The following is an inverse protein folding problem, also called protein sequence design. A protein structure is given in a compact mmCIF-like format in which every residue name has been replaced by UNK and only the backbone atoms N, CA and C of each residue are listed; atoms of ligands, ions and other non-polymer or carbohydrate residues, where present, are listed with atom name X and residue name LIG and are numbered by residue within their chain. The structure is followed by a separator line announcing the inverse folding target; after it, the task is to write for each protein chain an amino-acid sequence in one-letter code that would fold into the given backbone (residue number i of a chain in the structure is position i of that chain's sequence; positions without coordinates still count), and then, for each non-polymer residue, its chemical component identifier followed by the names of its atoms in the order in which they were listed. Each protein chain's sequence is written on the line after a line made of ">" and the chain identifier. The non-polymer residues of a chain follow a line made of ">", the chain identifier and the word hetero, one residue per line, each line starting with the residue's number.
data_IF_521793155772
#
_entry.id   IF_521793155772
#
_cell.length_a   1.000
_cell.length_b   1.000
_cell.length_c   1.000
_cell.angle_alpha   90.00
_cell.angle_beta   90.00
_cell.angle_gamma   90.00
#
_symmetry.space_group_name_H-M   'P 1'
#
loop_
_entity.id
_entity.type
_entity.pdbx_description
1 polymer ?
#
# COMPACT_ATOMS: atom_id res chain seq x y z
N UNK A 1 -18.39 -37.54 -34.71
CA UNK A 1 -18.18 -37.00 -34.43
C UNK A 1 -19.24 -35.44 -33.88
N UNK A 2 -20.84 -35.73 -33.96
CA UNK A 2 -21.50 -34.53 -33.49
C UNK A 2 -21.82 -35.40 -32.41
N UNK A 3 -21.77 -36.60 -31.52
CA UNK A 3 -22.26 -36.88 -30.22
C UNK A 3 -20.99 -35.87 -29.32
N UNK A 4 -19.72 -36.11 -29.52
CA UNK A 4 -18.84 -36.04 -29.09
C UNK A 4 -18.62 -34.18 -28.63
N UNK A 5 -19.08 -33.47 -29.83
CA UNK A 5 -19.28 -32.34 -29.91
C UNK A 5 -20.27 -31.74 -28.81
N UNK A 6 -21.43 -32.61 -28.82
CA UNK A 6 -22.25 -31.94 -28.06
C UNK A 6 -21.89 -32.59 -26.48
N UNK A 7 -21.22 -33.37 -26.23
CA UNK A 7 -20.82 -33.69 -24.97
C UNK A 7 -20.04 -32.59 -24.10
N UNK A 8 -18.95 -32.54 -25.69
CA UNK A 8 -17.58 -31.24 -24.71
C UNK A 8 -18.58 -29.78 -24.99
N UNK A 9 -19.89 -29.39 -25.21
CA UNK A 9 -20.52 -28.59 -25.36
C UNK A 9 -21.12 -28.13 -23.86
N UNK A 10 -21.68 -29.50 -23.62
CA UNK A 10 -21.96 -29.89 -21.96
C UNK A 10 -21.35 -29.61 -21.05
N UNK A 11 -20.03 -29.86 -21.00
CA UNK A 11 -18.70 -29.72 -20.14
C UNK A 11 -18.73 -28.09 -20.42
N UNK A 12 -18.40 -27.98 -21.64
CA UNK A 12 -17.36 -26.18 -21.52
C UNK A 12 -18.93 -25.47 -21.30
N UNK A 13 -19.82 -25.36 -21.71
CA UNK A 13 -20.90 -24.64 -21.09
C UNK A 13 -20.85 -23.84 -20.05
N UNK A 14 -20.79 -25.39 -18.73
CA UNK A 14 -20.72 -25.03 -17.27
C UNK A 14 -19.88 -24.34 -16.89
N UNK A 15 -18.85 -24.77 -17.30
CA UNK A 15 -17.20 -24.38 -17.10
C UNK A 15 -16.93 -22.80 -17.36
N UNK A 16 -17.24 -22.48 -18.61
CA UNK A 16 -17.29 -21.04 -19.31
C UNK A 16 -18.02 -20.12 -17.81
N UNK A 17 -19.52 -20.73 -17.62
CA UNK A 17 -20.47 -19.96 -16.72
C UNK A 17 -19.73 -19.68 -15.23
N UNK A 18 -19.49 -20.90 -14.87
CA UNK A 18 -18.97 -20.65 -13.37
C UNK A 18 -17.67 -19.67 -13.60
N UNK A 19 -16.79 -19.77 -14.90
CA UNK A 19 -15.32 -18.77 -14.66
C UNK A 19 -16.24 -17.58 -14.88
N UNK A 20 -16.96 -17.51 -15.44
CA UNK A 20 -17.49 -16.00 -15.70
C UNK A 20 -18.42 -15.03 -14.55
N UNK A 21 -18.51 -16.45 -13.81
CA UNK A 21 -19.24 -15.67 -12.22
C UNK A 21 -18.48 -15.89 -11.30
N UNK A 22 -17.38 -16.63 -11.33
CA UNK A 22 -15.85 -16.30 -10.67
C UNK A 22 -15.60 -14.55 -10.56
N UNK A 23 -14.93 -14.95 -12.32
CA UNK A 23 -14.42 -13.06 -12.28
C UNK A 23 -15.67 -12.20 -12.53
N UNK A 24 -16.85 -12.23 -12.34
CA UNK A 24 -17.97 -11.00 -11.64
C UNK A 24 -17.95 -10.91 -10.57
N UNK A 25 -17.85 -12.03 -9.43
CA UNK A 25 -17.62 -12.00 -8.32
C UNK A 25 -16.45 -11.45 -7.89
N UNK A 26 -15.14 -11.13 -8.40
CA UNK A 26 -14.39 -11.19 -7.97
C UNK A 26 -13.76 -9.44 -8.35
N UNK A 27 -14.49 -9.07 -9.11
CA UNK A 27 -14.76 -7.37 -9.79
C UNK A 27 -15.59 -6.73 -9.06
N UNK A 28 -16.73 -7.15 -9.03
CA UNK A 28 -17.87 -6.69 -7.96
C UNK A 28 -17.90 -6.86 -6.38
N UNK A 29 -17.27 -7.83 -5.26
CA UNK A 29 -17.23 -8.11 -4.46
C UNK A 29 -16.53 -6.96 -3.46
N UNK A 30 -17.19 -6.42 -2.47
CA UNK A 30 -16.45 -5.68 -1.30
C UNK A 30 -15.75 -6.56 -0.15
N UNK A 31 -14.83 -5.96 0.10
CA UNK A 31 -13.74 -6.39 1.09
C UNK A 31 -14.16 -5.77 2.40
N UNK A 32 -15.40 -4.86 2.91
CA UNK A 32 -15.18 -4.22 3.72
C UNK A 32 -15.49 -5.27 5.39
N UNK A 33 -16.50 -6.29 5.09
CA UNK A 33 -16.45 -7.35 5.67
C UNK A 33 -15.14 -8.03 6.12
N UNK A 34 -14.59 -8.61 5.30
CA UNK A 34 -13.41 -9.29 5.64
C UNK A 34 -12.59 -8.17 6.53
N UNK A 35 -12.15 -6.86 5.68
CA UNK A 35 -10.74 -5.79 6.12
C UNK A 35 -11.80 -5.91 7.74
N UNK A 36 -12.84 -5.93 8.45
CA UNK A 36 -13.21 -5.57 9.51
C UNK A 36 -13.19 -7.01 10.82
N UNK A 37 -13.93 -7.91 9.93
CA UNK A 37 -13.03 -8.73 10.91
C UNK A 37 -11.89 -9.66 10.72
N UNK A 38 -10.91 -9.72 9.80
CA UNK A 38 -9.66 -9.51 9.68
C UNK A 38 -8.85 -8.71 10.98
N UNK A 39 -9.16 -7.40 10.37
CA UNK A 39 -8.78 -6.33 11.65
C UNK A 39 -8.58 -6.75 12.73
N UNK A 40 -9.88 -7.29 13.64
CA UNK A 40 -10.24 -7.63 14.57
C UNK A 40 -10.01 -6.44 15.64
N UNK A 41 -9.41 -6.73 16.92
CA UNK A 41 -9.06 -5.83 17.92
C UNK A 41 -8.23 -6.06 18.19
N UNK A 42 -7.14 -4.62 18.63
CA UNK A 42 -5.71 -5.14 18.58
C UNK A 42 -5.50 -5.89 20.32
N UNK A 43 -5.20 -6.95 20.35
CA UNK A 43 -5.09 -8.22 21.76
C UNK A 43 -3.40 -8.04 22.16
N UNK A 44 -2.89 -7.97 21.96
CA UNK A 44 -0.95 -8.32 21.58
C UNK A 44 -0.25 -6.84 21.51
N UNK A 45 0.80 -6.18 21.61
CA UNK A 45 1.82 -5.35 21.48
C UNK A 45 2.97 -5.87 22.09
N UNK A 46 4.02 -5.95 21.38
CA UNK A 46 5.45 -6.28 21.69
C UNK A 46 6.32 -5.48 20.87
N UNK A 47 6.80 -4.63 22.17
CA UNK A 47 8.02 -3.46 21.30
C UNK A 47 9.30 -4.06 22.19
N UNK A 48 10.73 -4.34 21.14
CA UNK A 48 11.89 -4.44 21.01
C UNK A 48 12.61 -2.78 20.79
N UNK A 49 12.99 -2.40 22.05
CA UNK A 49 13.98 -1.58 21.50
C UNK A 49 15.32 -1.88 20.33
N UNK A 50 15.52 -1.38 19.52
CA UNK A 50 16.65 -1.51 18.46
C UNK A 50 17.59 0.00 18.67
N UNK A 51 18.82 -0.43 17.97
CA UNK A 51 19.47 0.91 17.81
C UNK A 51 18.48 2.30 17.44
N UNK A 52 18.97 3.20 18.32
CA UNK A 52 18.39 4.23 18.10
C UNK A 52 19.21 5.73 17.15
N UNK A 53 19.36 6.68 16.51
CA UNK A 53 20.16 7.69 17.26
C UNK A 53 20.02 9.13 18.38
N UNK A 54 19.98 9.94 17.90
CA UNK A 54 20.37 10.83 19.13
C UNK A 54 18.73 11.95 18.78
N UNK A 55 18.40 11.71 17.67
CA UNK A 55 17.08 11.96 17.40
C UNK A 55 15.93 11.33 17.26
N UNK A 56 16.08 10.11 17.34
CA UNK A 56 14.91 8.80 17.55
C UNK A 56 15.49 7.56 18.99
N UNK A 57 14.53 7.25 19.05
CA UNK A 57 14.11 6.27 19.41
C UNK A 57 13.98 5.04 18.46
N UNK A 58 15.03 3.84 17.98
CA UNK A 58 13.94 2.88 17.20
C UNK A 58 13.83 1.24 18.02
N UNK A 59 12.32 1.24 17.37
CA UNK A 59 11.80 0.10 17.85
C UNK A 59 11.45 -1.45 16.64
N UNK A 60 11.16 -2.68 16.93
CA UNK A 60 11.10 -3.45 16.11
C UNK A 60 9.38 -3.63 17.22
N UNK A 61 8.42 -3.50 16.69
CA UNK A 61 6.99 -3.32 16.82
C UNK A 61 6.59 -4.60 16.49
N UNK A 62 5.57 -5.86 17.25
CA UNK A 62 4.82 -6.84 17.04
C UNK A 62 3.00 -6.16 17.54
N UNK A 63 2.23 -6.44 16.31
CA UNK A 63 1.28 -6.52 16.54
C UNK A 63 0.52 -7.76 16.55
N UNK A 64 -0.59 -7.91 17.06
CA UNK A 64 -1.73 -9.20 17.37
C UNK A 64 -3.09 -8.79 17.51
N UNK A 65 -3.84 -9.50 16.58
CA UNK A 65 -5.18 -8.80 16.76
C UNK A 65 -5.85 -10.55 16.80
N UNK A 66 -7.27 -10.29 17.92
CA UNK A 66 -8.09 -11.12 17.30
C UNK A 66 -8.82 -11.52 16.31
N UNK A 67 -8.90 -11.12 15.43
CA UNK A 67 -8.75 -11.33 13.92
C UNK A 67 -7.85 -12.42 13.16
N UNK A 68 -7.16 -12.52 13.86
CA UNK A 68 -5.49 -13.30 13.37
C UNK A 68 -4.78 -12.74 12.77
N UNK A 69 -4.45 -11.43 12.61
CA UNK A 69 -3.37 -10.70 12.07
C UNK A 69 -2.28 -10.54 13.07
N UNK A 70 -0.93 -10.77 12.70
CA UNK A 70 0.23 -10.51 13.39
C UNK A 70 1.05 -9.43 12.40
N UNK A 71 1.49 -8.63 13.15
CA UNK A 71 2.03 -7.24 12.05
C UNK A 71 3.04 -6.99 12.48
N UNK A 72 3.94 -7.46 11.81
CA UNK A 72 5.52 -6.76 12.01
C UNK A 72 5.93 -5.39 11.63
N UNK A 73 5.81 -4.28 12.44
CA UNK A 73 6.82 -2.76 12.01
C UNK A 73 8.04 -2.51 13.07
N UNK A 74 8.48 -1.27 12.21
CA UNK A 74 9.21 -0.53 12.14
C UNK A 74 8.97 0.77 12.83
N UNK A 75 9.39 1.02 14.14
CA UNK A 75 8.99 2.76 14.74
C UNK A 75 9.92 3.80 14.58
N UNK A 76 9.88 4.86 14.64
CA UNK A 76 10.87 5.66 15.36
C UNK A 76 10.17 6.54 15.52
N UNK A 77 10.40 6.86 17.13
CA UNK A 77 9.69 7.85 18.28
C UNK A 77 11.00 9.04 18.66
N UNK A 78 10.61 9.91 18.48
CA UNK A 78 11.36 11.19 18.21
C UNK A 78 11.82 11.45 19.73
N UNK A 79 12.87 11.66 20.09
CA UNK A 79 13.45 11.93 21.37
C UNK A 79 13.19 13.22 22.19
N UNK A 80 12.33 12.84 23.16
CA UNK A 80 11.91 14.15 23.60
C UNK A 80 13.11 15.32 23.79
N UNK A 81 12.95 16.26 24.25
CA UNK A 81 13.35 17.42 24.70
C UNK A 81 13.18 17.87 25.72
N UNK A 82 14.69 17.84 26.70
CA UNK A 82 14.67 18.05 28.13
C UNK A 82 13.11 19.10 28.79
N UNK A 83 12.08 19.00 29.36
CA UNK A 83 11.28 19.33 29.85
C UNK A 83 10.05 19.81 29.14
N UNK A 84 10.14 18.78 27.94
CA UNK A 84 8.61 18.75 27.27
C UNK A 84 7.90 18.12 28.15
N UNK A 85 6.42 18.76 28.64
CA UNK A 85 5.20 18.29 29.43
C UNK A 85 4.41 17.81 28.47
N UNK A 86 4.12 16.47 27.89
CA UNK A 86 3.16 15.98 27.04
C UNK A 86 2.78 16.02 25.78
N UNK A 87 4.33 16.36 25.14
CA UNK A 87 4.30 16.61 23.39
C UNK A 87 3.49 15.84 22.97
N UNK A 88 2.81 15.49 21.91
CA UNK A 88 2.03 14.48 21.21
C UNK A 88 2.62 15.03 19.87
N UNK A 89 3.17 13.82 19.14
CA UNK A 89 3.66 13.98 17.17
C UNK A 89 2.82 13.73 16.34
N UNK A 90 2.98 14.38 15.72
CA UNK A 90 2.02 13.76 14.34
C UNK A 90 2.80 12.63 14.09
N UNK A 91 1.69 11.14 13.34
CA UNK A 91 2.76 9.88 13.20
C UNK A 91 2.13 10.01 10.98
N UNK A 92 3.61 9.31 10.98
CA UNK A 92 3.16 9.00 9.53
C UNK A 92 3.75 7.53 9.38
N UNK A 93 2.55 6.91 8.89
CA UNK A 93 2.65 5.47 8.43
C UNK A 93 3.44 5.11 6.99
N UNK A 94 4.60 4.51 6.78
CA UNK A 94 4.91 4.24 5.63
C UNK A 94 4.59 3.11 4.96
N UNK A 95 4.30 2.81 3.82
CA UNK A 95 4.22 1.62 3.10
C UNK A 95 4.96 1.54 1.80
N UNK A 96 6.18 1.11 2.30
CA UNK A 96 7.72 0.90 1.74
C UNK A 96 7.28 0.43 -0.10
N UNK A 97 8.44 0.05 -1.00
CA UNK A 97 8.52 -0.52 -2.00
C UNK A 97 8.56 -2.24 -1.32
N UNK A 98 8.58 -2.93 -2.48
CA UNK A 98 8.55 -4.73 -2.30
C UNK A 98 9.40 -5.10 -1.48
N UNK A 99 10.77 -4.64 -1.14
CA UNK A 99 11.50 -5.37 -0.73
C UNK A 99 11.95 -4.20 0.83
N UNK A 100 11.18 -3.41 1.20
CA UNK A 100 12.11 -2.50 2.54
C UNK A 100 10.96 -2.74 3.35
N UNK A 101 9.19 -3.21 3.27
CA UNK A 101 8.46 -3.65 4.16
C UNK A 101 8.62 -2.65 5.75
N UNK A 102 9.24 -3.39 6.68
CA UNK A 102 9.39 -2.70 7.76
C UNK A 102 10.74 -1.56 8.32
N UNK A 103 11.40 -2.33 7.21
CA UNK A 103 12.74 -0.94 7.47
C UNK A 103 12.06 -0.10 6.44
N UNK A 104 11.40 0.74 6.03
CA UNK A 104 10.83 1.42 5.45
C UNK A 104 11.27 2.82 5.79
N UNK A 105 10.84 2.69 7.18
CA UNK A 105 11.50 3.78 8.82
C UNK A 105 12.82 4.02 8.21
N UNK A 106 13.27 3.45 8.01
CA UNK A 106 14.94 3.89 7.88
C UNK A 106 15.06 5.28 6.28
N UNK A 107 14.19 5.54 5.73
CA UNK A 107 14.20 6.40 4.83
C UNK A 107 12.97 7.73 5.10
N UNK A 108 13.08 7.89 6.68
CA UNK A 108 12.60 8.62 7.08
C UNK A 108 13.55 10.12 6.97
N UNK A 109 14.21 10.59 5.91
CA UNK A 109 15.42 11.37 6.18
C UNK A 109 14.18 13.13 6.52
N UNK A 110 15.28 13.97 7.21
CA UNK A 110 14.96 14.84 6.94
C UNK A 110 13.17 15.60 7.78
N UNK A 111 13.04 14.13 8.49
CA UNK A 111 11.67 14.68 9.25
C UNK A 111 12.03 14.19 10.81
N UNK A 112 11.99 15.18 12.01
CA UNK A 112 11.81 15.68 12.86
C UNK A 112 10.55 16.11 13.90
N UNK A 113 10.72 15.27 14.81
CA UNK A 113 9.09 15.80 15.81
C UNK A 113 7.56 15.05 15.19
N UNK A 114 7.89 13.23 14.99
CA UNK A 114 6.91 13.06 13.93
C UNK A 114 7.48 11.36 14.31
N UNK A 115 6.51 10.88 14.67
CA UNK A 115 6.14 8.92 14.96
C UNK A 115 6.31 8.67 13.37
N UNK A 116 6.97 7.72 13.08
CA UNK A 116 7.06 7.13 11.60
C UNK A 116 7.41 5.58 11.60
N UNK A 117 6.52 4.60 11.37
CA UNK A 117 5.75 3.62 11.70
C UNK A 117 5.69 3.05 9.90
N UNK A 118 6.33 1.66 10.02
CA UNK A 118 6.21 0.91 8.68
C UNK A 118 5.91 -0.75 9.40
N UNK A 119 4.77 -0.84 8.47
CA UNK A 119 4.20 -2.59 8.74
C UNK A 119 5.32 -3.45 7.81
N UNK A 120 5.44 -4.34 8.14
CA UNK A 120 5.96 -5.57 6.78
C UNK A 120 4.78 -5.55 6.18
N UNK A 121 5.17 -6.47 4.97
CA UNK A 121 4.08 -6.86 4.54
C UNK A 121 4.05 -8.59 4.56
N UNK A 122 2.70 -8.58 4.78
CA UNK A 122 2.20 -10.39 5.14
C UNK A 122 2.65 -11.24 3.91
N UNK A 123 3.22 -10.75 3.07
CA UNK A 123 3.97 -11.81 1.92
C UNK A 123 5.69 -11.66 1.46
N UNK A 124 6.29 -12.59 1.48
CA UNK A 124 7.74 -12.47 1.27
C UNK A 124 7.57 -12.99 -0.23
N UNK A 125 7.56 -12.54 -1.31
CA UNK A 125 7.81 -13.17 -2.82
C UNK A 125 9.13 -13.92 -2.84
N UNK A 126 8.51 -14.95 -3.50
CA UNK A 126 10.47 -15.80 -3.75
C UNK A 126 11.03 -14.62 -4.78
N UNK A 127 12.42 -15.33 -5.30
CA UNK A 127 12.82 -14.62 -6.01
C UNK A 127 12.92 -14.56 -7.64
N UNK A 128 12.25 -15.70 -7.68
CA UNK A 128 11.69 -15.86 -9.00
C UNK A 128 10.92 -17.01 -8.75
N UNK A 129 10.06 -17.03 -10.20
CA UNK A 129 8.86 -18.30 -9.85
C UNK A 129 8.91 -19.26 -11.51
N UNK A 130 8.73 -20.40 -11.19
CA UNK A 130 8.22 -21.25 -12.45
C UNK A 130 6.83 -20.86 -12.10
N UNK A 131 6.16 -21.74 -13.38
CA UNK A 131 4.69 -20.98 -13.50
C UNK A 131 4.03 -22.01 -12.36
N UNK A 132 4.14 -23.19 -12.45
CA UNK A 132 3.74 -23.87 -11.37
C UNK A 132 4.06 -23.61 -9.75
N UNK A 133 4.97 -23.20 -9.53
CA UNK A 133 5.07 -22.31 -8.34
C UNK A 133 4.77 -21.33 -7.96
N UNK A 134 4.25 -20.33 -8.78
CA UNK A 134 3.42 -19.31 -9.25
C UNK A 134 1.80 -19.48 -8.82
N UNK A 135 1.70 -20.53 -9.69
CA UNK A 135 0.37 -21.15 -8.95
C UNK A 135 -0.06 -21.27 -7.94
N UNK A 136 0.69 -22.73 -7.35
CA UNK A 136 0.31 -22.94 -5.91
C UNK A 136 0.62 -21.91 -5.25
N UNK A 137 0.92 -20.79 -5.31
CA UNK A 137 1.59 -19.60 -4.19
C UNK A 137 -0.03 -18.18 -4.99
N UNK A 138 -0.49 -18.12 -5.10
CA UNK A 138 -1.53 -17.76 -6.04
C UNK A 138 -2.60 -17.52 -4.40
N UNK A 139 -3.33 -18.29 -3.82
CA UNK A 139 -3.81 -18.24 -2.69
C UNK A 139 -3.18 -17.98 -1.35
N UNK A 140 -2.20 -17.73 -1.23
CA UNK A 140 -0.83 -17.21 -0.33
C UNK A 140 -1.32 -15.34 -0.70
N UNK A 141 -0.80 -15.57 -2.26
CA UNK A 141 -0.48 -13.91 -2.15
C UNK A 141 -1.95 -13.22 -2.58
N UNK A 142 -2.96 -13.83 -2.76
CA UNK A 142 -4.18 -13.30 -2.78
C UNK A 142 -4.94 -13.07 -0.91
N UNK A 143 -4.55 -13.64 -0.22
CA UNK A 143 -4.61 -13.74 0.83
C UNK A 143 -3.98 -12.28 1.93
N UNK A 144 -2.85 -12.02 0.99
CA UNK A 144 -1.68 -11.39 1.74
C UNK A 144 -2.29 -10.17 1.21
N UNK A 145 -2.59 -9.95 -0.39
CA UNK A 145 -3.39 -9.07 -0.86
C UNK A 145 -4.53 -8.11 0.37
N UNK A 146 -4.97 -8.72 0.28
CA UNK A 146 -6.18 -8.99 0.85
C UNK A 146 -5.98 -8.22 2.87
N UNK A 147 -4.86 -8.78 3.08
CA UNK A 147 -4.45 -8.89 4.66
C UNK A 147 -3.78 -7.55 4.74
N UNK A 148 -3.65 -6.58 3.88
CA UNK A 148 -3.07 -5.35 3.49
C UNK A 148 -3.47 -4.22 4.55
N UNK A 149 -4.65 -4.25 3.74
CA UNK A 149 -5.31 -3.16 4.09
C UNK A 149 -5.72 -2.96 6.48
N UNK A 150 -6.44 -4.50 6.52
CA UNK A 150 -6.19 -4.37 7.93
C UNK A 150 -4.97 -4.24 8.42
N UNK A 151 -4.02 -5.06 8.15
CA UNK A 151 -2.65 -4.73 8.68
C UNK A 151 -2.13 -3.20 8.96
N UNK A 152 -2.45 -2.43 8.23
CA UNK A 152 -2.74 -0.86 8.35
C UNK A 152 -3.71 -0.69 8.96
N UNK A 153 -4.77 -0.82 9.40
CA UNK A 153 -5.60 -0.41 10.07
C UNK A 153 -5.21 -0.59 11.60
N UNK A 154 -5.01 -1.97 11.87
CA UNK A 154 -4.06 -2.65 12.99
C UNK A 154 -2.89 -1.59 13.48
N UNK A 155 -2.30 -1.04 12.63
CA UNK A 155 -1.46 -0.22 12.84
C UNK A 155 -1.74 1.02 13.31
N UNK A 156 -2.97 1.55 13.29
CA UNK A 156 -3.42 2.64 13.09
C UNK A 156 -4.45 2.61 14.98
N UNK A 157 -4.72 0.92 15.13
CA UNK A 157 -5.25 0.97 16.14
C UNK A 157 -4.00 0.85 17.26
N UNK A 158 -2.97 0.37 16.70
CA UNK A 158 -2.04 1.08 18.08
C UNK A 158 -1.29 1.64 18.15
N UNK A 159 -1.33 2.90 17.05
CA UNK A 159 -1.04 4.49 17.54
C UNK A 159 -2.10 5.58 17.92
N UNK A 160 -2.95 5.17 17.65
CA UNK A 160 -4.33 5.56 18.77
C UNK A 160 -3.58 5.44 20.22
N UNK A 161 -3.35 4.38 20.89
CA UNK A 161 -3.06 3.91 21.97
C UNK A 161 -1.86 4.23 22.54
N UNK A 162 -0.74 4.98 21.93
CA UNK A 162 0.04 5.54 22.33
C UNK A 162 -0.12 6.87 22.81
N UNK A 163 0.57 7.65 23.67
CA UNK A 163 0.50 8.54 24.11
C UNK A 163 1.31 9.81 24.19
N UNK A 164 1.98 9.30 22.82
CA UNK A 164 3.04 10.75 22.38
C UNK A 164 2.44 10.72 20.71
N UNK A 165 1.17 9.80 20.13
CA UNK A 165 0.67 10.06 19.01
C UNK A 165 -0.44 11.59 19.26
N UNK A 166 -0.01 12.70 18.34
CA UNK A 166 -1.50 12.89 17.71
C UNK A 166 -2.57 12.33 16.99
N UNK A 167 -3.40 11.61 17.23
CA UNK A 167 -4.54 11.18 16.18
C UNK A 167 -5.19 11.62 15.30
N UNK A 168 -5.47 13.09 15.48
CA UNK A 168 -5.69 13.58 14.35
C UNK A 168 -4.94 14.29 13.15
N UNK A 169 -3.30 14.25 13.52
CA UNK A 169 -2.58 14.61 12.59
C UNK A 169 -1.96 13.10 11.97
N UNK A 170 -2.80 11.65 11.32
CA UNK A 170 -1.81 10.45 11.61
C UNK A 170 -1.94 10.78 9.19
N UNK A 171 -0.68 10.45 9.08
CA UNK A 171 -0.60 10.64 7.47
C UNK A 171 0.19 8.76 7.07
N UNK A 172 -0.96 8.78 6.17
CA UNK A 172 -0.79 7.82 5.07
C UNK A 172 0.01 7.89 4.19
N UNK A 173 1.37 7.35 3.85
CA UNK A 173 2.31 7.75 2.56
C UNK A 173 2.42 5.98 2.15
N UNK A 174 2.36 5.59 0.69
CA UNK A 174 2.83 4.47 0.14
C UNK A 174 3.94 4.98 -1.11
N UNK A 175 4.79 4.10 -1.07
CA UNK A 175 5.62 4.32 -2.00
C UNK A 175 5.69 3.14 -2.83
N UNK A 176 5.42 3.64 -3.98
CA UNK A 176 5.69 2.44 -5.46
C UNK A 176 4.61 1.49 -5.09
N UNK A 177 4.77 0.12 -4.60
CA UNK A 177 4.55 -1.15 -4.60
C UNK A 177 3.17 -0.83 -3.20
N UNK A 178 3.79 0.03 -2.14
CA UNK A 178 2.80 0.81 -1.02
C UNK A 178 1.83 1.63 -1.64
N UNK A 179 1.74 1.98 -2.71
CA UNK A 179 1.23 3.15 -3.09
C UNK A 179 -0.25 3.08 -3.47
N UNK A 180 -0.39 2.14 -4.21
CA UNK A 180 -2.09 1.13 -4.20
C UNK A 180 -2.43 0.68 -3.14
N UNK A 181 -2.50 0.54 -2.16
CA UNK A 181 -3.07 -0.07 -0.59
C UNK A 181 -3.38 1.49 0.42
N UNK A 182 -2.82 2.92 0.06
CA UNK A 182 -3.24 3.80 0.53
C UNK A 182 -4.60 4.50 0.50
N UNK A 183 -5.58 4.53 -1.03
CA UNK A 183 -6.79 4.60 -1.39
C UNK A 183 -7.41 3.48 -0.86
N UNK A 184 -7.40 2.25 -0.53
CA UNK A 184 -8.15 1.04 -0.14
C UNK A 184 -8.09 1.42 1.65
N UNK A 185 -7.25 1.96 1.87
CA UNK A 185 -7.59 1.46 3.55
C UNK A 185 -8.03 3.23 3.78
N UNK A 186 -7.45 3.99 3.13
CA UNK A 186 -8.86 5.03 3.45
C UNK A 186 -10.25 5.24 2.89
N UNK A 187 -10.82 4.06 2.22
CA UNK A 187 -11.67 3.87 2.10
C UNK A 187 -12.56 3.29 3.18
N UNK A 188 -11.75 2.36 3.80
CA UNK A 188 -12.35 1.84 5.16
C UNK A 188 -12.56 2.17 6.32
N UNK A 189 -10.90 3.27 6.40
CA UNK A 189 -10.58 3.71 7.75
C UNK A 189 -10.46 5.23 7.88
N UNK A 190 -10.91 6.23 8.19
CA UNK A 190 -11.41 7.58 7.87
C UNK A 190 -10.50 8.47 8.94
N UNK A 191 -9.15 7.89 9.72
CA UNK A 191 -8.24 8.42 10.45
C UNK A 191 -7.30 9.05 9.96
N UNK A 192 -6.79 8.65 9.07
CA UNK A 192 -5.54 9.70 8.01
C UNK A 192 -6.19 11.20 7.76
N UNK A 193 -5.44 11.82 8.51
CA UNK A 193 -5.42 13.23 8.08
C UNK A 193 -5.31 13.84 6.29
N UNK A 194 -3.90 12.70 5.97
CA UNK A 194 -3.42 13.03 4.45
C UNK A 194 -3.14 11.66 3.96
N UNK A 195 -3.56 11.86 2.73
CA UNK A 195 -3.10 10.37 1.88
C UNK A 195 -2.12 11.02 1.19
N UNK A 196 -1.13 10.38 1.00
CA UNK A 196 -0.07 10.73 0.38
C UNK A 196 0.60 9.33 -0.65
N UNK A 197 1.07 9.59 -1.68
CA UNK A 197 0.94 7.97 -2.43
C UNK A 197 2.23 8.61 -3.56
N UNK A 198 3.53 8.12 -3.63
CA UNK A 198 4.99 8.37 -4.16
C UNK A 198 4.66 7.14 -5.10
N UNK A 199 5.76 7.56 -6.59
CA UNK A 199 5.36 7.03 -7.92
C UNK A 199 4.41 5.55 -7.57
N UNK A 200 3.23 6.37 -7.39
CA UNK A 200 1.71 5.63 -7.45
C UNK A 200 0.90 5.67 -8.67
N UNK A 201 -0.05 4.90 -9.14
CA UNK A 201 -0.71 4.92 -10.04
C UNK A 201 -2.29 3.96 -10.07
N UNK A 202 -3.19 4.19 -10.99
CA UNK A 202 -3.77 3.23 -11.09
C UNK A 202 -3.89 2.80 -12.30
N UNK A 203 -4.93 1.31 -12.48
CA UNK A 203 -5.07 0.77 -13.28
C UNK A 203 -3.76 -0.58 -13.07
N UNK A 204 -3.77 -1.47 -12.08
CA UNK A 204 -2.95 -2.58 -11.93
C UNK A 204 -2.69 -3.56 -13.33
N UNK A 205 -4.06 -3.68 -13.71
CA UNK A 205 -4.34 -4.71 -15.09
C UNK A 205 -2.90 -3.63 -16.34
N UNK A 206 -3.00 -2.67 -16.63
CA UNK A 206 -1.96 -1.76 -17.46
C UNK A 206 -0.98 -1.37 -16.93
N UNK A 207 -0.83 -1.59 -15.60
CA UNK A 207 0.50 -1.38 -15.14
C UNK A 207 1.33 -2.67 -14.76
N UNK A 208 1.19 -3.42 -14.80
CA UNK A 208 1.55 -4.95 -14.88
C UNK A 208 1.88 -5.16 -16.12
N UNK A 209 1.04 -5.31 -16.81
CA UNK A 209 1.22 -5.71 -18.52
C UNK A 209 2.32 -4.84 -18.86
N UNK A 210 2.22 -3.53 -18.60
CA UNK A 210 3.58 -2.46 -19.05
C UNK A 210 5.13 -3.08 -18.53
N UNK A 211 5.05 -3.52 -16.93
CA UNK A 211 6.31 -3.59 -16.70
C UNK A 211 6.74 -5.40 -16.98
N UNK A 212 5.72 -5.90 -17.07
CA UNK A 212 6.16 -7.57 -17.67
C UNK A 212 6.71 -7.42 -19.31
N UNK A 213 5.98 -6.45 -19.99
CA UNK A 213 6.65 -6.06 -20.94
C UNK A 213 7.73 -5.79 -21.95
N UNK A 214 8.56 -5.44 -20.78
CA UNK A 214 9.79 -4.83 -20.82
C UNK A 214 10.60 -5.92 -20.87
N UNK A 215 10.15 -6.87 -20.61
CA UNK A 215 11.08 -8.82 -20.36
C UNK A 215 10.37 -9.53 -20.98
N UNK A 216 9.29 -9.80 -21.02
CA UNK A 216 8.38 -11.13 -22.17
C UNK A 216 7.85 -10.39 -23.55
N UNK A 217 7.54 -11.27 -23.78
CA UNK A 217 6.13 -11.10 -25.13
C UNK A 217 4.62 -10.74 -25.02
N UNK A 218 4.42 -10.27 -25.91
CA UNK A 218 2.79 -9.45 -25.77
C UNK A 218 2.05 -10.60 -25.10
N UNK A 219 1.62 -11.64 -25.80
CA UNK A 219 1.02 -12.78 -25.31
C UNK A 219 1.30 -12.89 -23.24
N UNK A 220 2.29 -12.82 -23.26
CA UNK A 220 2.79 -12.94 -21.93
C UNK A 220 2.63 -11.90 -20.90
N UNK A 221 2.79 -10.82 -21.03
CA UNK A 221 2.27 -9.49 -20.67
C UNK A 221 1.11 -9.34 -20.18
N UNK A 222 -0.07 -9.79 -21.84
CA UNK A 222 -1.37 -9.37 -21.36
C UNK A 222 -1.63 -10.10 -20.61
N UNK A 223 -1.48 -11.52 -20.26
CA UNK A 223 -2.01 -12.22 -19.66
C UNK A 223 -1.33 -12.24 -17.72
N UNK A 224 -0.05 -11.93 -17.70
CA UNK A 224 0.41 -11.34 -16.40
C UNK A 224 -0.28 -10.16 -16.05
N UNK A 225 -0.57 -9.16 -16.69
CA UNK A 225 -1.99 -7.44 -16.58
C UNK A 225 -3.20 -8.28 -16.05
N UNK A 226 -3.43 -8.99 -16.84
CA UNK A 226 -5.25 -9.56 -16.48
C UNK A 226 -5.08 -10.35 -14.76
N UNK A 227 -4.22 -11.58 -15.15
CA UNK A 227 -4.20 -12.35 -13.74
C UNK A 227 -4.20 -11.41 -12.39
N UNK A 228 -3.00 -10.72 -12.38
CA UNK A 228 -2.47 -9.60 -11.65
C UNK A 228 -3.34 -8.78 -11.62
N UNK A 229 -4.20 -8.21 -12.28
CA UNK A 229 -5.62 -6.97 -12.09
C UNK A 229 -6.23 -8.00 -11.34
N UNK A 230 -6.45 -9.18 -10.79
CA UNK A 230 -7.76 -9.88 -10.70
C UNK A 230 -7.48 -10.34 -9.38
N UNK A 231 -5.99 -10.68 -9.10
CA UNK A 231 -5.40 -11.06 -7.91
C UNK A 231 -5.56 -10.23 -7.13
N UNK A 232 -4.73 -8.87 -7.76
CA UNK A 232 -4.52 -7.49 -6.75
C UNK A 232 -5.88 -6.53 -6.95
N UNK A 233 -6.77 -7.09 -7.07
CA UNK A 233 -8.36 -6.31 -7.27
C UNK A 233 -8.34 -5.58 -6.28
N UNK A 234 -8.35 -6.09 -5.17
CA UNK A 234 -8.89 -5.51 -3.74
C UNK A 234 -8.23 -4.35 -3.31
N UNK A 235 -6.93 -4.07 -4.08
CA UNK A 235 -6.01 -2.72 -3.66
C UNK A 235 -5.72 -1.88 -5.23
N UNK A 236 -6.97 -1.92 -6.02
CA UNK A 236 -6.84 -1.24 -7.04
C UNK A 236 -7.46 0.19 -6.70
N UNK A 237 -6.57 0.91 -6.90
CA UNK A 237 -6.51 2.15 -6.30
C UNK A 237 -7.64 3.14 -7.18
N UNK A 238 -8.25 2.39 -8.05
CA UNK A 238 -9.29 3.31 -9.21
C UNK A 238 -10.78 3.01 -8.44
N UNK A 239 -11.14 1.63 -7.71
CA UNK A 239 -12.10 1.57 -7.10
C UNK A 239 -11.93 2.42 -5.81
N UNK A 240 -11.11 3.03 -5.41
CA UNK A 240 -11.23 3.86 -3.85
C UNK A 240 -10.84 5.40 -3.76
N UNK A 241 -10.15 5.92 -4.75
CA UNK A 241 -9.37 6.90 -5.12
C UNK A 241 -10.58 8.01 -5.15
N UNK A 242 -11.88 7.87 -5.57
CA UNK A 242 -13.06 8.85 -5.43
C UNK A 242 -13.50 9.03 -4.49
N UNK A 243 -13.01 7.83 -3.37
CA UNK A 243 -13.54 7.55 -2.05
C UNK A 243 -12.74 8.58 -0.65
N UNK A 244 -11.69 8.60 -1.09
CA UNK A 244 -10.86 9.67 -0.01
C UNK A 244 -11.30 10.97 -0.04
N UNK A 245 -12.07 11.25 -0.71
CA UNK A 245 -12.22 13.02 0.19
C UNK A 245 -13.53 13.02 1.21
N UNK A 246 -13.13 13.43 1.90
CA UNK A 246 -12.40 14.92 2.29
C UNK A 246 -11.07 14.88 2.15
N UNK A 247 -10.76 14.03 2.61
CA UNK A 247 -9.31 13.77 2.77
C UNK A 247 -8.00 14.47 1.73
N UNK A 248 -6.89 14.98 2.18
CA UNK A 248 -6.11 15.84 0.79
C UNK A 248 -5.65 14.43 0.43
N UNK A 249 -5.41 14.16 -0.77
CA UNK A 249 -4.83 13.46 -1.84
C UNK A 249 -3.28 14.22 -1.93
N UNK A 250 -2.28 13.50 -1.88
CA UNK A 250 -0.77 14.37 -2.23
C UNK A 250 -0.16 13.38 -3.25
N UNK A 251 0.12 13.43 -4.33
CA UNK A 251 0.41 12.43 -5.46
C UNK A 251 2.11 12.83 -5.88
N UNK A 252 2.96 12.54 -5.31
CA UNK A 252 4.31 12.55 -6.56
C UNK A 252 4.84 11.61 -6.91
N UNK A 253 5.26 12.18 -8.48
CA UNK A 253 5.22 11.31 -9.55
C UNK A 253 6.72 11.88 -9.97
N UNK A 254 7.65 10.80 -11.12
CA UNK A 254 8.62 10.58 -11.65
C UNK A 254 8.30 11.52 -13.17
N UNK A 255 8.67 12.45 -13.93
CA UNK A 255 8.67 12.67 -15.23
C UNK A 255 8.75 11.61 -15.99
N UNK A 256 10.49 11.12 -16.05
CA UNK A 256 10.93 10.17 -16.66
C UNK A 256 10.89 8.87 -15.45
N UNK A 257 9.59 8.50 -15.11
CA UNK A 257 9.96 7.27 -14.49
C UNK A 257 9.18 6.05 -15.85
N UNK A 258 10.12 4.97 -15.82
CA UNK A 258 10.12 3.57 -16.71
C UNK A 258 8.89 2.60 -16.31
N UNK A 259 8.83 2.61 -14.80
CA UNK A 259 7.80 1.39 -14.39
C UNK A 259 6.29 1.84 -13.95
N UNK A 260 6.09 3.26 -14.10
CA UNK A 260 4.83 4.15 -14.02
C UNK A 260 4.43 4.86 -15.07
N UNK A 261 3.85 4.33 -15.77
CA UNK A 261 3.37 4.99 -17.55
C UNK A 261 2.39 6.48 -17.17
N UNK A 262 2.82 8.05 -17.50
CA UNK A 262 2.31 8.60 -17.14
C UNK A 262 0.75 8.78 -17.19
N UNK A 263 -0.52 7.76 -18.15
CA UNK A 263 -1.38 7.51 -18.45
C UNK A 263 -2.24 6.81 -17.35
N UNK A 264 -1.40 6.02 -16.58
CA UNK A 264 -1.51 5.59 -15.30
C UNK A 264 -1.94 6.55 -14.19
N UNK A 265 -1.04 7.51 -13.91
CA UNK A 265 -1.18 8.48 -12.97
C UNK A 265 -2.11 9.49 -12.98
N UNK A 266 -2.35 10.12 -14.48
CA UNK A 266 -2.96 10.93 -15.21
C UNK A 266 -4.89 10.19 -14.55
N UNK A 267 -4.67 9.14 -15.12
CA UNK A 267 -6.07 8.46 -14.72
C UNK A 267 -6.30 8.64 -13.43
N UNK A 268 -5.62 7.88 -12.40
CA UNK A 268 -5.74 7.81 -11.13
C UNK A 268 -6.25 9.29 -10.49
N UNK A 269 -5.42 10.70 -10.79
CA UNK A 269 -5.53 11.86 -10.61
C UNK A 269 -6.91 12.51 -11.00
N UNK A 270 -7.46 12.34 -12.35
CA UNK A 270 -8.59 12.63 -13.06
C UNK A 270 -9.49 12.10 -11.96
N UNK A 271 -9.30 10.63 -11.84
CA UNK A 271 -10.52 9.93 -11.04
C UNK A 271 -10.69 10.64 -9.45
N UNK A 272 -9.72 10.70 -8.45
CA UNK A 272 -9.76 11.35 -7.37
C UNK A 272 -10.59 12.92 -7.24
N UNK A 273 -11.44 12.75 -6.42
CA UNK A 273 -11.62 14.10 -5.76
C UNK A 273 -11.50 14.78 -5.16
N UNK A 274 -11.32 16.24 -5.08
CA UNK A 274 -10.51 17.30 -4.53
C UNK A 274 -11.52 17.11 -2.85
N UNK A 275 -9.88 17.53 -1.51
CA UNK A 275 -8.65 18.19 -2.14
C UNK A 275 -7.54 16.96 -2.32
N UNK A 276 -6.69 17.48 -4.11
CA UNK A 276 -5.95 16.35 -4.63
C UNK A 276 -4.91 17.53 -5.15
N UNK A 277 -3.60 17.23 -4.56
CA UNK A 277 -2.54 17.41 -5.63
C UNK A 277 -1.64 16.65 -6.48
N UNK A 278 -0.97 16.71 -7.43
CA UNK A 278 -0.26 16.14 -7.89
C UNK A 278 0.94 17.17 -8.36
N UNK A 279 2.03 16.05 -8.25
CA UNK A 279 3.61 17.01 -8.15
C UNK A 279 4.44 16.72 -8.88
N UNK A 280 5.16 16.49 -9.72
CA UNK A 280 5.81 16.23 -10.62
C UNK A 280 7.57 16.26 -10.35
N UNK A 281 8.32 15.76 -10.17
CA UNK A 281 9.75 15.27 -9.88
C UNK A 281 10.34 14.94 -11.42
N UNK A 282 11.51 16.02 -11.45
CA UNK A 282 12.31 15.16 -12.93
C UNK A 282 13.35 14.15 -12.38
N UNK A 283 12.92 12.71 -12.33
CA UNK A 283 13.46 11.78 -12.03
C UNK A 283 12.96 10.49 -12.42
N UNK A 284 13.90 9.27 -12.63
CA UNK A 284 12.67 8.17 -12.62
C UNK A 284 12.34 7.32 -11.39
N UNK A 285 12.15 5.91 -11.79
CA UNK A 285 11.49 5.56 -10.82
C UNK A 285 12.62 5.41 -8.89
N UNK A 286 11.35 5.52 -8.11
CA UNK A 286 12.19 5.57 -6.85
C UNK A 286 12.70 4.11 -6.46
N UNK A 287 13.82 4.01 -6.03
CA UNK A 287 14.62 3.65 -5.58
C UNK A 287 14.99 3.62 -4.06
N UNK A 288 15.24 2.68 -3.54
CA UNK A 288 15.78 2.80 -2.21
C UNK A 288 17.34 2.67 -2.12
N UNK A 289 18.17 2.77 -3.22
CA UNK A 289 19.71 2.99 -3.18
C UNK A 289 19.97 4.82 -3.73
N UNK A 290 18.73 4.93 -4.03
CA UNK A 290 18.60 6.28 -4.78
C UNK A 290 18.39 7.21 -3.50
N UNK A 291 19.08 8.03 -2.33
CA UNK A 291 18.96 8.33 -1.17
C UNK A 291 18.54 9.60 -1.90
N UNK A 292 19.47 10.80 -2.15
CA UNK A 292 18.84 11.85 -2.79
C UNK A 292 17.71 12.01 -3.27
N UNK A 293 17.03 11.14 -4.43
CA UNK A 293 15.49 11.11 -5.10
C UNK A 293 14.77 10.77 -3.53
N UNK A 294 15.11 10.01 -2.86
CA UNK A 294 14.03 10.31 -1.51
C UNK A 294 13.94 11.12 -0.37
N UNK A 295 15.12 11.87 -0.22
CA UNK A 295 15.59 13.16 0.49
C UNK A 295 14.91 14.07 -0.42
N UNK A 296 14.15 14.10 -1.58
CA UNK A 296 13.08 15.16 -2.37
C UNK A 296 12.12 14.85 -2.74
N UNK A 297 11.48 13.61 -2.13
CA UNK A 297 10.30 13.16 -2.15
C UNK A 297 9.99 13.56 -0.90
N UNK A 298 10.79 13.12 0.26
CA UNK A 298 10.64 13.88 1.61
C UNK A 298 10.52 14.89 1.56
N UNK A 299 11.61 15.78 1.50
CA UNK A 299 10.70 17.24 1.70
C UNK A 299 9.68 18.11 0.71
N UNK A 300 9.39 17.31 -0.64
CA UNK A 300 8.10 17.70 -1.03
C UNK A 300 7.24 17.67 -0.36
N UNK A 301 6.93 16.60 0.11
CA UNK A 301 6.01 16.12 1.20
C UNK A 301 5.82 17.02 2.35
N UNK A 302 6.91 16.86 3.28
CA UNK A 302 6.95 17.85 4.33
C UNK A 302 6.65 19.45 3.99
N UNK A 303 6.87 20.03 2.89
CA UNK A 303 5.91 21.15 2.64
C UNK A 303 4.74 21.14 2.52
N UNK A 304 4.77 20.22 1.97
CA UNK A 304 2.39 20.01 1.70
C UNK A 304 2.01 19.87 3.20
N UNK A 305 2.65 18.97 3.59
CA UNK A 305 2.40 18.59 5.58
C UNK A 305 2.47 20.28 6.00
N UNK A 306 3.56 20.63 5.94
CA UNK A 306 3.58 21.84 6.91
C UNK A 306 1.77 22.95 6.25
N UNK A 307 2.04 23.22 4.66
CA UNK A 307 0.95 23.64 4.32
C UNK A 307 -0.96 23.42 4.53
N UNK A 308 -0.83 22.31 4.87
CA UNK A 308 -2.02 21.91 5.60
C UNK A 308 -2.03 21.57 6.56
N UNK A 309 -1.08 22.12 7.66
CA UNK A 309 -0.70 22.47 9.55
C UNK A 309 -0.92 20.91 9.72
N UNK A 310 -0.02 19.81 9.35
CA UNK A 310 -0.02 18.58 9.80
C UNK A 310 1.38 18.39 11.11
N UNK A 311 2.32 19.04 10.29
CA UNK A 311 3.51 19.47 10.80
C UNK A 311 4.02 20.71 10.84
#
# INVERSE_FOLDING_TARGET
>A
MKRLFVVLLKILLPLVGILTLAVWYFYTHEYTEYYSERRGSLTGVREEQAEGDSLFHKYWVSLESDGGLSVACGLLAPVRSPGATRERYPAIIVLGGKTTGKDAINYAFDIRNVVVVAPDYPYTPRPSYSFLEFLIDVPEMRTAALDMVPSVMLVMDYLARRPDVDTSRIVLLGYSFGAPVVPAVIAQDRRPAVAAMAYGAGDLTSLIRHNVARYRGPLESELAGRLAGLLLRPLEPLRYVDRISPTPLIMINGTQDEQIPRGNVDLLYWTARQPKKLIWLESRHVNPRNVELTIRIIRTLKGELTQLGIL
#
